data_IF_268447797673
#
_entry.id   IF_268447797673
#
_cell.length_a   1.000
_cell.length_b   1.000
_cell.length_c   1.000
_cell.angle_alpha   90.00
_cell.angle_beta   90.00
_cell.angle_gamma   90.00
#
_symmetry.space_group_name_H-M   'P 1'
#
loop_
_entity.id
_entity.type
_entity.pdbx_description
1 polymer ?
#
# COMPACT_ATOMS: atom_id res chain seq x y z
N UNK A 1 1.16 -69.83 -3.95
CA UNK A 1 1.50 -68.56 -4.28
C UNK A 1 0.70 -67.26 -5.27
N UNK A 2 -0.39 -67.35 -5.05
CA UNK A 2 -0.79 -66.07 -6.18
C UNK A 2 -1.16 -64.94 -5.21
N UNK A 3 -1.46 -65.26 -3.70
CA UNK A 3 -2.15 -63.76 -2.89
C UNK A 3 -1.11 -62.89 -2.12
N UNK A 4 0.48 -63.25 -2.36
CA UNK A 4 1.31 -61.67 -1.84
C UNK A 4 1.41 -60.82 -3.48
N UNK A 5 1.14 -61.14 -4.84
CA UNK A 5 1.74 -60.73 -5.98
C UNK A 5 0.16 -59.33 -6.18
N UNK A 6 -1.04 -59.61 -5.34
CA UNK A 6 -2.23 -58.72 -5.76
C UNK A 6 -2.10 -57.33 -4.93
N UNK A 7 -1.32 -57.42 -3.51
CA UNK A 7 -1.19 -56.74 -2.75
C UNK A 7 -0.34 -55.39 -2.61
N UNK A 8 0.86 -55.93 -3.63
CA UNK A 8 2.30 -55.07 -3.75
C UNK A 8 1.78 -54.23 -5.25
N UNK A 9 0.88 -54.53 -6.01
CA UNK A 9 0.47 -53.87 -7.10
C UNK A 9 -0.33 -52.70 -6.87
N UNK A 10 -1.07 -53.05 -5.70
CA UNK A 10 -2.23 -52.08 -5.49
C UNK A 10 -1.50 -50.90 -4.78
N UNK A 11 -0.70 -51.07 -3.66
CA UNK A 11 0.47 -50.44 -3.29
C UNK A 11 1.20 -49.17 -4.09
N UNK A 12 1.35 -49.88 -5.08
CA UNK A 12 2.32 -49.29 -6.01
C UNK A 12 1.58 -48.57 -7.02
N UNK A 13 0.60 -48.78 -7.34
CA UNK A 13 -0.32 -48.03 -8.24
C UNK A 13 -1.14 -46.61 -6.91
N UNK A 14 -1.17 -47.08 -5.59
CA UNK A 14 -1.71 -46.30 -5.13
C UNK A 14 -0.92 -44.77 -4.48
N UNK A 15 0.91 -45.08 -4.33
CA UNK A 15 1.46 -44.45 -4.53
C UNK A 15 2.13 -43.84 -6.02
N UNK A 16 1.77 -44.30 -7.02
CA UNK A 16 1.78 -43.60 -8.26
C UNK A 16 1.08 -42.56 -8.13
N UNK A 17 -0.55 -42.77 -7.87
CA UNK A 17 -1.69 -41.54 -7.96
C UNK A 17 -1.18 -40.77 -7.19
N UNK A 18 -1.11 -40.87 -6.30
CA UNK A 18 -0.82 -39.81 -5.23
C UNK A 18 0.46 -38.91 -5.74
N UNK A 19 1.48 -39.50 -6.13
CA UNK A 19 2.56 -39.06 -6.18
C UNK A 19 2.35 -38.11 -7.68
N UNK A 20 1.38 -38.39 -8.66
CA UNK A 20 1.17 -37.65 -9.56
C UNK A 20 0.29 -36.82 -9.14
N UNK A 21 -0.96 -36.78 -8.33
CA UNK A 21 -1.85 -35.29 -7.47
C UNK A 21 -1.00 -34.70 -6.70
N UNK A 22 0.50 -34.82 -6.32
CA UNK A 22 0.91 -34.20 -5.73
C UNK A 22 1.60 -33.19 -6.75
N UNK A 23 2.39 -33.71 -7.55
CA UNK A 23 3.22 -33.08 -8.89
C UNK A 23 2.43 -32.01 -9.91
N UNK A 24 1.00 -32.46 -10.06
CA UNK A 24 -0.33 -31.61 -10.47
C UNK A 24 -0.27 -30.30 -9.87
N UNK A 25 -0.21 -30.43 -8.52
CA UNK A 25 -0.63 -29.65 -8.17
C UNK A 25 0.49 -28.24 -7.72
N UNK A 26 0.23 -27.34 -8.89
CA UNK A 26 0.95 -25.92 -8.93
C UNK A 26 0.76 -25.47 -7.36
N UNK A 27 1.74 -25.47 -6.80
CA UNK A 27 1.98 -24.13 -5.73
C UNK A 27 1.66 -23.58 -6.08
N UNK A 28 0.18 -22.77 -5.82
CA UNK A 28 -0.48 -21.45 -6.06
C UNK A 28 0.99 -20.22 -4.91
N UNK A 29 1.56 -19.42 -6.11
CA UNK A 29 2.10 -18.86 -5.07
C UNK A 29 1.60 -18.05 -4.33
N UNK A 30 2.46 -17.60 -3.29
CA UNK A 30 1.84 -17.09 -1.99
C UNK A 30 1.35 -15.63 -2.26
N UNK A 31 0.08 -15.42 -2.10
CA UNK A 31 -0.14 -13.63 -2.30
C UNK A 31 0.84 -13.03 -2.07
N UNK A 32 1.16 -11.79 -2.39
CA UNK A 32 1.33 -10.81 -2.05
C UNK A 32 1.36 -9.74 -1.05
N UNK A 33 2.22 -9.87 -0.47
CA UNK A 33 1.88 -9.08 1.22
C UNK A 33 2.59 -8.26 1.11
N UNK A 34 1.78 -6.89 1.21
CA UNK A 34 1.84 -5.20 1.32
C UNK A 34 1.49 -4.77 2.43
N UNK A 35 2.20 -3.72 3.06
CA UNK A 35 1.75 -3.23 4.01
C UNK A 35 1.35 -1.38 3.92
N UNK A 36 0.43 -0.73 4.12
CA UNK A 36 0.10 0.39 3.69
C UNK A 36 -0.04 1.39 5.03
N UNK A 37 1.21 2.58 4.59
CA UNK A 37 1.73 3.55 5.39
C UNK A 37 0.85 4.76 5.53
N UNK A 38 0.21 5.90 5.93
CA UNK A 38 -0.21 6.77 5.44
C UNK A 38 -1.65 7.61 6.38
N UNK A 39 -2.06 8.55 6.10
CA UNK A 39 -2.97 9.25 6.67
C UNK A 39 -4.34 9.04 6.60
N UNK A 40 -5.37 10.20 7.24
CA UNK A 40 -6.67 10.05 7.16
C UNK A 40 -7.40 9.43 5.67
N UNK A 41 -6.95 9.73 4.77
CA UNK A 41 -6.82 9.12 2.80
C UNK A 41 -6.80 7.75 3.16
N UNK A 42 -6.24 7.05 3.52
CA UNK A 42 -5.67 6.05 3.65
C UNK A 42 -6.23 4.94 5.27
N UNK A 43 -6.33 5.74 6.23
CA UNK A 43 -6.81 5.01 7.32
C UNK A 43 -8.18 5.10 7.70
N UNK A 44 -9.12 5.89 6.49
CA UNK A 44 -10.58 6.22 6.77
C UNK A 44 -10.97 6.79 7.98
N UNK A 45 -12.27 7.67 7.43
CA UNK A 45 -12.97 8.50 8.45
C UNK A 45 -14.57 8.18 8.40
N UNK A 46 -14.89 7.11 9.25
CA UNK A 46 -16.66 6.73 9.46
C UNK A 46 -16.63 5.63 7.78
N UNK A 47 -15.62 5.09 7.21
CA UNK A 47 -15.85 4.41 6.00
C UNK A 47 -15.92 3.16 6.41
N UNK A 48 -17.09 2.56 5.26
CA UNK A 48 -17.67 0.94 5.60
C UNK A 48 -16.47 0.09 5.67
N UNK A 49 -15.53 0.36 4.10
CA UNK A 49 -14.21 -0.12 3.65
C UNK A 49 -13.11 0.89 3.14
N UNK A 50 -12.44 0.59 3.29
CA UNK A 50 -11.27 1.85 3.37
C UNK A 50 -10.18 0.83 1.50
N UNK A 51 -9.37 2.16 1.25
CA UNK A 51 -8.83 1.40 -0.30
C UNK A 51 -7.74 0.41 0.13
N UNK A 52 -6.90 0.19 1.37
CA UNK A 52 -6.42 -0.86 1.62
C UNK A 52 -6.99 -2.74 1.63
N UNK A 53 -8.58 -2.33 1.62
CA UNK A 53 -9.34 -2.91 2.43
C UNK A 53 -9.69 -3.45 0.71
N UNK A 54 -10.13 -2.63 -0.17
CA UNK A 54 -10.77 -2.82 -1.48
C UNK A 54 -9.33 -3.29 -2.02
N UNK A 55 -8.20 -2.85 -1.89
CA UNK A 55 -7.06 -3.40 -2.79
C UNK A 55 -6.65 -5.11 -2.48
N UNK A 56 -6.80 -5.84 -1.44
CA UNK A 56 -7.15 -6.73 -1.18
C UNK A 56 -8.29 -7.61 -1.72
N UNK A 57 -9.70 -7.31 -1.48
CA UNK A 57 -10.43 -7.76 -2.23
C UNK A 57 -10.43 -8.03 -3.75
N UNK A 58 -9.49 -7.14 -4.38
CA UNK A 58 -9.83 -6.75 -6.01
C UNK A 58 -7.86 -7.66 -6.57
N UNK A 59 -7.22 -8.00 -5.64
CA UNK A 59 -6.23 -8.54 -6.11
C UNK A 59 -6.01 -10.19 -5.64
N UNK A 60 -6.67 -10.17 -4.40
CA UNK A 60 -6.21 -11.57 -3.86
C UNK A 60 -4.52 -11.09 -2.80
N UNK A 61 -4.17 -10.26 -2.78
CA UNK A 61 -3.21 -9.56 -1.93
C UNK A 61 -3.30 -10.09 -0.42
N UNK A 62 -2.17 -10.42 0.69
CA UNK A 62 -2.23 -9.66 1.63
C UNK A 62 -2.50 -8.56 2.03
N UNK A 63 -3.29 -8.02 2.47
CA UNK A 63 -2.98 -6.30 2.64
C UNK A 63 -2.88 -5.73 4.20
N UNK A 64 -1.90 -5.52 4.60
CA UNK A 64 -2.23 -4.50 5.99
C UNK A 64 -1.94 -3.06 6.32
N UNK A 65 -2.90 -2.55 6.94
CA UNK A 65 -3.19 -1.06 6.96
C UNK A 65 -2.44 -0.43 8.33
N UNK A 66 -1.61 0.20 8.08
CA UNK A 66 -1.15 0.93 9.57
C UNK A 66 -1.00 2.41 9.49
N UNK A 67 -1.83 2.85 8.70
CA UNK A 67 -2.11 4.32 8.45
C UNK A 67 -3.08 5.18 9.54
N UNK A 68 -2.64 6.25 10.12
CA UNK A 68 -3.11 7.22 10.85
C UNK A 68 -3.92 7.79 10.48
N UNK A 69 -5.12 8.29 11.22
CA UNK A 69 -5.58 9.98 10.91
C UNK A 69 -4.51 11.00 11.16
N UNK A 70 -4.86 12.49 10.49
CA UNK A 70 -3.61 13.42 10.60
C UNK A 70 -2.11 12.98 10.93
N UNK A 71 -1.82 12.19 10.28
CA UNK A 71 -0.38 11.45 9.97
C UNK A 71 0.23 12.05 8.65
N UNK A 72 1.43 12.12 8.48
CA UNK A 72 2.22 12.86 7.78
C UNK A 72 3.82 12.67 7.80
N UNK A 73 4.86 13.14 6.97
CA UNK A 73 6.21 12.98 6.64
C UNK A 73 6.91 13.58 7.97
N UNK A 74 5.89 14.53 8.19
CA UNK A 74 5.83 15.71 9.75
C UNK A 74 5.37 15.53 10.72
N UNK A 75 4.33 15.79 10.33
CA UNK A 75 2.80 15.72 11.04
C UNK A 75 2.68 14.58 11.68
N UNK A 76 2.52 14.91 13.03
CA UNK A 76 2.75 13.34 13.56
C UNK A 76 1.16 12.81 14.19
N UNK A 77 0.70 13.29 13.60
CA UNK A 77 -1.03 12.64 13.30
C UNK A 77 -1.66 12.43 14.89
N UNK A 78 -2.34 11.46 15.54
CA UNK A 78 -2.82 11.62 16.66
C UNK A 78 -2.08 10.71 17.56
N UNK A 79 -1.60 11.12 18.68
CA UNK A 79 -0.76 10.36 19.34
C UNK A 79 0.83 10.16 19.10
N UNK A 80 1.22 11.39 18.36
CA UNK A 80 2.82 10.89 18.01
C UNK A 80 3.51 10.22 17.07
N UNK A 81 2.43 10.00 16.24
CA UNK A 81 2.39 8.69 15.21
C UNK A 81 2.82 9.05 13.86
N UNK A 82 3.22 10.17 13.51
CA UNK A 82 3.95 10.23 12.23
C UNK A 82 3.98 9.03 10.95
N UNK A 83 4.71 9.06 9.88
CA UNK A 83 4.98 7.83 8.98
C UNK A 83 5.85 7.12 9.10
N UNK A 84 6.90 7.41 10.13
CA UNK A 84 8.54 6.95 10.21
C UNK A 84 7.63 6.15 11.28
N UNK A 85 7.17 6.22 12.06
CA UNK A 85 6.61 5.75 13.16
C UNK A 85 6.03 4.33 12.58
N UNK A 86 4.90 4.36 11.33
CA UNK A 86 4.05 3.51 11.45
C UNK A 86 4.76 2.61 10.24
N UNK A 87 6.33 2.80 9.45
CA UNK A 87 7.27 2.16 8.79
C UNK A 87 7.31 1.31 9.89
N UNK A 88 7.87 1.62 11.08
CA UNK A 88 8.17 0.47 12.10
C UNK A 88 7.27 -0.45 12.47
N UNK A 89 5.82 -0.23 12.70
CA UNK A 89 4.95 -0.77 12.84
C UNK A 89 4.97 -1.51 11.54
N UNK A 90 4.76 -1.34 10.09
CA UNK A 90 4.58 -2.08 8.95
C UNK A 90 5.08 -3.62 8.61
N UNK A 91 7.02 -2.74 9.14
CA UNK A 91 8.32 -3.58 8.83
C UNK A 91 7.93 -5.01 10.51
N UNK A 92 7.21 -4.93 10.87
CA UNK A 92 7.11 -6.11 12.02
C UNK A 92 5.73 -7.18 11.66
N UNK A 93 5.05 -6.62 10.23
CA UNK A 93 4.21 -7.71 9.73
C UNK A 93 5.07 -8.43 9.02
N UNK A 94 6.44 -8.19 8.21
CA UNK A 94 7.55 -8.21 7.44
C UNK A 94 6.44 -8.46 5.73
N UNK A 95 6.35 -7.48 5.44
CA UNK A 95 5.82 -7.17 4.12
C UNK A 95 6.81 -7.30 2.92
N UNK A 96 6.69 -7.83 1.55
CA UNK A 96 7.46 -7.67 0.69
C UNK A 96 7.39 -6.37 0.02
N UNK A 97 6.19 -5.29 0.09
CA UNK A 97 5.82 -4.27 -0.36
C UNK A 97 5.43 -3.07 0.71
N UNK A 98 6.09 -2.21 0.96
CA UNK A 98 5.02 -1.35 1.76
C UNK A 98 4.99 0.00 0.35
N UNK A 99 3.89 0.56 0.57
CA UNK A 99 2.96 1.56 -0.22
C UNK A 99 3.40 2.96 1.28
N UNK A 100 3.38 3.86 0.75
CA UNK A 100 3.44 5.27 1.38
C UNK A 100 2.72 5.99 0.78
N UNK A 101 1.58 6.50 1.15
CA UNK A 101 0.62 7.18 0.80
C UNK A 101 0.05 8.57 1.21
N UNK A 102 0.53 9.97 0.76
CA UNK A 102 -0.35 11.07 1.97
C UNK A 102 0.87 12.12 1.92
N UNK A 103 0.20 13.15 2.88
CA UNK A 103 0.96 14.28 2.97
C UNK A 103 0.28 15.26 3.39
N UNK A 104 -1.17 15.40 2.75
CA UNK A 104 -1.69 16.47 2.69
C UNK A 104 -1.93 16.89 4.59
N UNK A 105 -1.31 16.10 5.40
CA UNK A 105 -1.39 17.11 6.65
C UNK A 105 -0.04 17.89 6.85
N UNK A 106 0.51 17.33 6.22
CA UNK A 106 2.00 18.38 5.85
C UNK A 106 2.19 19.50 4.86
N UNK A 107 0.70 19.80 4.48
CA UNK A 107 0.78 21.08 3.89
C UNK A 107 0.48 22.24 4.24
N UNK A 108 0.11 22.34 5.69
CA UNK A 108 0.13 23.11 7.01
C UNK A 108 1.22 23.61 7.29
N UNK A 109 2.34 23.37 7.10
CA UNK A 109 4.06 23.27 7.53
C UNK A 109 4.65 24.45 6.80
N UNK A 110 4.76 25.46 7.12
CA UNK A 110 5.84 26.44 5.65
C UNK A 110 6.68 25.98 5.29
N UNK A 111 7.81 25.45 6.85
CA UNK A 111 8.91 24.57 5.45
C UNK A 111 8.87 23.60 4.98
N UNK A 112 8.44 23.37 3.66
CA UNK A 112 8.88 22.10 3.15
C UNK A 112 10.09 20.92 2.83
N UNK A 113 11.42 21.70 3.41
CA UNK A 113 12.12 21.08 3.82
C UNK A 113 12.03 19.80 4.74
N UNK A 114 11.41 20.31 5.78
CA UNK A 114 11.11 19.18 6.54
C UNK A 114 10.39 18.50 6.29
N UNK A 115 9.54 18.03 5.18
CA UNK A 115 9.05 16.96 4.76
C UNK A 115 10.08 16.39 3.78
N UNK A 116 10.78 17.18 3.15
CA UNK A 116 12.03 16.37 2.53
C UNK A 116 12.61 15.49 3.69
N UNK A 117 12.85 15.89 4.38
CA UNK A 117 13.54 15.02 5.78
C UNK A 117 12.81 14.02 5.93
N UNK A 118 11.46 14.35 6.08
CA UNK A 118 10.62 12.99 7.19
C UNK A 118 10.55 12.18 5.84
N UNK A 119 10.12 12.43 4.71
CA UNK A 119 10.39 11.36 3.42
C UNK A 119 11.02 10.74 2.98
N UNK A 120 12.74 11.27 3.27
CA UNK A 120 13.75 10.76 2.95
C UNK A 120 14.50 9.79 4.05
N UNK A 121 13.73 10.20 5.60
CA UNK A 121 13.77 8.99 6.41
C UNK A 121 12.75 7.76 6.35
N UNK A 122 11.89 7.68 5.82
CA UNK A 122 10.49 7.49 5.75
C UNK A 122 11.00 6.08 4.71
N UNK A 123 11.64 6.43 3.76
CA UNK A 123 11.83 5.83 2.46
C UNK A 123 13.31 5.01 2.90
N UNK A 124 14.04 5.20 3.03
CA UNK A 124 15.55 5.07 3.55
C UNK A 124 15.37 4.01 5.27
N UNK A 125 14.14 4.49 5.60
CA UNK A 125 14.32 2.80 6.87
C UNK A 125 13.30 1.77 5.80
N UNK A 126 12.58 2.10 4.87
CA UNK A 126 12.03 0.97 4.25
C UNK A 126 13.05 0.16 3.76
N UNK A 127 13.78 0.91 3.04
CA UNK A 127 14.90 0.29 2.20
C UNK A 127 16.20 -0.41 2.83
N UNK A 128 16.06 -0.16 4.13
CA UNK A 128 16.93 -0.56 4.95
C UNK A 128 17.02 -2.05 5.62
N UNK A 129 15.64 -1.76 5.93
CA UNK A 129 14.29 -3.01 6.40
C UNK A 129 14.38 -4.33 5.16
N UNK A 130 14.89 -3.63 3.91
CA UNK A 130 15.00 -4.71 2.66
C UNK A 130 13.49 -5.02 2.31
N UNK A 131 12.52 -3.91 2.34
CA UNK A 131 11.37 -4.20 1.46
C UNK A 131 11.38 -3.10 0.24
N UNK A 132 10.24 -3.71 -0.63
CA UNK A 132 10.57 -2.86 -1.85
C UNK A 132 9.12 -1.78 -1.01
N UNK A 133 9.65 -0.56 -1.27
CA UNK A 133 9.04 0.87 -1.02
C UNK A 133 8.42 1.14 -2.42
N UNK A 134 7.62 1.53 -2.49
CA UNK A 134 6.43 2.63 -3.08
C UNK A 134 5.93 3.85 -3.04
N UNK A 135 5.69 4.85 -3.44
CA UNK A 135 5.47 6.10 -3.11
C UNK A 135 4.01 6.75 -3.94
N UNK A 136 3.18 7.29 -2.95
CA UNK A 136 1.67 8.40 -3.26
C UNK A 136 1.85 8.98 -3.07
N UNK A 137 1.93 10.34 -3.78
CA UNK A 137 1.93 11.22 -3.61
C UNK A 137 0.27 11.96 -2.59
N UNK A 138 0.25 13.14 -2.20
CA UNK A 138 -1.08 13.56 -1.66
C UNK A 138 -2.11 13.60 -2.42
N UNK A 139 -3.35 13.05 -2.16
CA UNK A 139 -4.68 13.34 -3.36
C UNK A 139 -5.06 14.26 -2.63
N UNK A 140 -5.45 15.17 -3.85
CA UNK A 140 -7.06 15.78 -3.67
C UNK A 140 -8.25 16.15 -4.51
N UNK A 141 -9.11 17.03 -4.35
CA UNK A 141 -10.52 16.85 -4.46
C UNK A 141 -10.78 17.91 -5.63
N UNK A 142 -10.09 19.14 -5.44
CA UNK A 142 -10.50 20.41 -6.66
C UNK A 142 -9.65 20.67 -7.01
N UNK A 143 -9.98 21.74 -8.35
CA UNK A 143 -9.00 22.34 -9.42
C UNK A 143 -9.20 23.86 -8.74
N UNK A 144 -8.30 24.42 -8.95
CA UNK A 144 -7.06 24.40 -8.74
C UNK A 144 -6.60 23.64 -7.06
N UNK A 145 -5.83 22.87 -7.10
CA UNK A 145 -4.80 22.18 -6.25
C UNK A 145 -4.05 23.55 -5.61
N UNK A 146 -4.12 23.69 -3.79
CA UNK A 146 -4.00 24.46 -3.25
C UNK A 146 -2.48 24.03 -3.57
N UNK A 147 -1.07 25.42 -3.61
CA UNK A 147 -0.37 26.09 -3.56
C UNK A 147 0.59 24.84 -2.52
N UNK A 148 0.13 24.68 -1.34
CA UNK A 148 -0.03 24.15 -0.26
C UNK A 148 0.84 22.73 -0.43
N UNK A 149 -0.19 21.90 -0.90
CA UNK A 149 -0.42 21.24 -1.56
C UNK A 149 0.57 20.06 -2.59
N UNK A 150 0.77 21.34 -3.57
CA UNK A 150 1.50 21.21 -4.41
C UNK A 150 2.97 21.02 -3.97
N UNK A 151 3.03 21.85 -3.35
CA UNK A 151 4.73 21.98 -2.64
C UNK A 151 5.08 20.73 -2.19
N UNK A 152 4.17 20.44 -1.13
CA UNK A 152 4.47 18.91 -0.74
C UNK A 152 4.76 17.85 -1.37
N UNK A 153 3.60 17.65 -2.43
CA UNK A 153 3.85 16.50 -3.54
C UNK A 153 5.50 16.55 -4.31
N UNK A 154 5.35 18.07 -4.36
CA UNK A 154 6.87 18.08 -5.18
C UNK A 154 7.90 17.88 -4.29
N UNK A 155 8.28 18.07 -3.23
CA UNK A 155 9.04 17.65 -2.09
C UNK A 155 9.71 16.16 -1.50
N UNK A 156 7.77 15.05 -1.84
CA UNK A 156 8.01 13.83 -1.70
C UNK A 156 8.48 13.24 -2.93
N UNK A 157 7.88 13.73 -4.12
CA UNK A 157 8.77 13.49 -5.45
C UNK A 157 10.01 13.60 -5.82
N UNK A 158 10.66 14.57 -5.26
CA UNK A 158 11.85 14.58 -5.34
C UNK A 158 12.63 13.64 -4.88
N UNK A 159 12.28 13.43 -3.38
CA UNK A 159 12.80 12.46 -2.28
C UNK A 159 13.41 11.23 -3.43
N UNK A 160 12.04 10.62 -3.36
CA UNK A 160 11.05 9.33 -4.38
C UNK A 160 12.35 9.08 -5.95
N UNK A 161 12.25 10.23 -6.43
CA UNK A 161 12.89 10.35 -7.36
C UNK A 161 15.20 10.37 -7.21
N UNK A 162 15.13 10.92 -6.26
CA UNK A 162 16.80 10.86 -5.59
C UNK A 162 16.82 9.47 -4.89
N UNK A 163 15.70 8.54 -4.27
CA UNK A 163 16.12 7.72 -3.89
C UNK A 163 16.08 6.46 -4.82
N UNK A 164 15.34 6.91 -6.15
CA UNK A 164 15.26 6.01 -7.21
C UNK A 164 14.20 4.94 -6.78
N UNK A 165 13.17 5.19 -6.36
CA UNK A 165 11.87 5.05 -5.71
C UNK A 165 10.81 4.97 -6.22
N UNK A 166 9.87 4.25 -6.82
CA UNK A 166 8.62 4.70 -7.74
C UNK A 166 8.03 5.59 -7.38
N UNK A 167 7.29 6.76 -7.71
CA UNK A 167 6.62 7.70 -7.36
C UNK A 167 5.64 7.94 -8.33
N UNK A 168 4.21 7.95 -7.61
CA UNK A 168 2.76 7.79 -8.20
C UNK A 168 2.51 9.43 -7.72
N UNK A 169 1.94 9.99 -8.97
CA UNK A 169 1.25 11.57 -8.36
C UNK A 169 -0.16 11.47 -8.89
N UNK A 170 -0.81 12.02 -7.80
CA UNK A 170 -2.19 11.89 -7.50
C UNK A 170 -3.19 13.14 -7.32
N UNK A 171 -2.32 13.96 -7.72
CA UNK A 171 -3.03 15.66 -7.95
C UNK A 171 -2.83 16.22 -9.35
N UNK A 172 -1.95 15.24 -10.67
CA UNK A 172 -2.43 15.60 -11.98
C UNK A 172 -2.85 14.74 -12.75
N UNK A 173 -4.24 14.60 -13.14
CA UNK A 173 -5.67 15.00 -12.27
C UNK A 173 -5.74 14.86 -11.16
N UNK A 174 -6.19 16.12 -10.15
CA UNK A 174 -6.78 15.17 -8.88
C UNK A 174 -7.53 14.05 -8.88
N UNK A 175 -7.54 12.83 -8.35
CA UNK A 175 -7.99 11.62 -8.06
C UNK A 175 -9.39 11.39 -7.63
N UNK A 176 -9.81 13.03 -6.67
CA UNK A 176 -11.02 12.87 -6.08
C UNK A 176 -11.90 13.58 -6.55
N UNK A 177 -12.92 13.76 -6.72
CA UNK A 177 -14.53 15.12 -6.99
C UNK A 177 -14.57 15.51 -5.34
N UNK A 178 -15.23 16.56 -5.68
CA UNK A 178 -15.64 17.02 -4.25
C UNK A 178 -17.33 16.30 -3.70
N UNK A 179 -17.82 16.04 -4.16
CA UNK A 179 -18.67 14.70 -4.33
C UNK A 179 -18.51 13.40 -3.62
N UNK A 180 -17.33 12.99 -4.14
CA UNK A 180 -16.63 11.41 -3.73
C UNK A 180 -15.75 12.16 -2.16
N UNK A 181 -15.88 13.51 -1.52
CA UNK A 181 -15.56 13.74 -0.19
C UNK A 181 -16.80 13.63 1.08
N UNK A 182 -16.45 13.04 1.85
CA UNK A 182 -17.27 13.60 3.26
C UNK A 182 -17.61 15.17 3.24
N UNK A 183 -18.99 15.45 3.90
CA UNK A 183 -19.54 16.75 4.21
C UNK A 183 -18.44 17.66 4.83
N UNK A 184 -17.75 17.29 5.41
CA UNK A 184 -16.89 17.91 6.72
C UNK A 184 -15.25 18.07 5.82
N UNK A 185 -15.41 17.54 4.65
CA UNK A 185 -13.89 17.44 3.71
C UNK A 185 -12.29 17.24 4.46
N UNK A 186 -12.83 15.75 5.66
CA UNK A 186 -11.70 15.36 6.68
C UNK A 186 -11.21 13.79 5.28
N UNK A 187 -12.41 13.84 5.13
CA UNK A 187 -11.84 12.14 4.07
C UNK A 187 -12.52 12.20 2.95
N UNK A 188 -12.43 11.04 2.55
CA UNK A 188 -13.02 10.46 1.25
C UNK A 188 -14.33 9.47 1.90
N UNK A 189 -15.57 9.30 0.86
CA UNK A 189 -16.61 8.41 0.82
C UNK A 189 -16.01 6.91 0.75
N UNK A 190 -16.95 6.50 0.53
CA UNK A 190 -17.02 5.23 0.37
C UNK A 190 -16.35 5.29 -0.95
N UNK A 191 -16.99 5.88 -2.34
CA UNK A 191 -17.04 5.70 -3.47
C UNK A 191 -15.63 6.65 -3.56
N UNK A 192 -15.16 7.66 -3.21
CA UNK A 192 -13.73 8.47 -2.46
C UNK A 192 -12.77 6.88 -2.63
N UNK A 193 -13.01 6.39 -1.70
CA UNK A 193 -12.02 4.88 -0.99
C UNK A 193 -12.06 4.33 -2.41
N UNK A 194 -13.14 4.06 -2.82
CA UNK A 194 -13.01 3.16 -4.41
C UNK A 194 -12.08 3.52 -5.42
N UNK A 195 -12.64 4.94 -5.80
CA UNK A 195 -11.69 6.05 -6.62
C UNK A 195 -10.22 5.67 -6.51
N UNK A 196 -9.64 5.59 -4.81
CA UNK A 196 -8.21 5.15 -4.57
C UNK A 196 -7.63 3.92 -4.80
N UNK A 197 -8.70 3.14 -4.79
CA UNK A 197 -7.98 1.49 -4.53
C UNK A 197 -7.90 1.18 -6.36
N UNK A 198 -8.54 1.64 -6.83
CA UNK A 198 -8.45 1.71 -8.69
C UNK A 198 -7.61 2.27 -9.33
N UNK A 199 -6.80 3.27 -8.25
CA UNK A 199 -5.46 3.92 -9.41
C UNK A 199 -4.72 3.07 -8.47
N UNK A 200 -4.63 2.76 -7.27
CA UNK A 200 -3.38 2.60 -6.43
C UNK A 200 -2.74 1.22 -7.16
N UNK A 201 -4.12 0.27 -7.43
CA UNK A 201 -4.22 -1.48 -7.75
C UNK A 201 -3.95 -1.14 -8.98
N UNK A 202 -4.22 -0.25 -10.68
CA UNK A 202 -3.82 -0.37 -11.49
C UNK A 202 -2.39 -0.13 -11.40
N UNK A 203 -1.33 0.65 -10.68
CA UNK A 203 -0.32 1.06 -10.45
C UNK A 203 0.93 0.02 -9.99
N UNK A 204 -0.02 -0.32 -9.24
CA UNK A 204 0.83 -1.13 -8.00
C UNK A 204 1.04 -2.21 -9.13
N UNK A 205 -0.02 -3.08 -9.58
CA UNK A 205 0.32 -3.97 -10.36
C UNK A 205 1.40 -4.11 -11.84
N UNK A 206 1.25 -3.04 -12.06
CA UNK A 206 2.37 -2.85 -13.19
C UNK A 206 3.85 -2.60 -12.61
N UNK A 207 4.01 -2.60 -11.06
CA UNK A 207 5.29 -2.04 -10.71
C UNK A 207 5.53 -3.35 -10.25
N UNK A 208 4.72 -4.07 -9.65
CA UNK A 208 5.21 -5.48 -9.02
C UNK A 208 5.43 -6.42 -10.10
N UNK A 209 5.23 -6.41 -11.36
CA UNK A 209 5.36 -7.37 -12.47
C UNK A 209 6.37 -7.55 -12.65
N UNK A 210 6.93 -6.25 -12.73
CA UNK A 210 8.68 -6.14 -13.56
C UNK A 210 9.62 -6.72 -12.43
#
# INVERSE_FOLDING_TARGET
MGLLALGLIGELLGGLVIAQAIAGAKLQPWPLSVAVVGDQYTAGIENRLVWPTLMAQRTGWSVSNFALPDAGFVADGRGGHGFTYQVDRAQVSRPQVIVIMGGIADARFPDVGQVRVGALDAVNKVKVGGERVLVVGPTYFETPVPNSVIRVSDAIKEVAEKAGVPYLDALDPPWLTRDQMRPDLKGPTDEGQSAIADKVVAWLRSEVAQ
#
